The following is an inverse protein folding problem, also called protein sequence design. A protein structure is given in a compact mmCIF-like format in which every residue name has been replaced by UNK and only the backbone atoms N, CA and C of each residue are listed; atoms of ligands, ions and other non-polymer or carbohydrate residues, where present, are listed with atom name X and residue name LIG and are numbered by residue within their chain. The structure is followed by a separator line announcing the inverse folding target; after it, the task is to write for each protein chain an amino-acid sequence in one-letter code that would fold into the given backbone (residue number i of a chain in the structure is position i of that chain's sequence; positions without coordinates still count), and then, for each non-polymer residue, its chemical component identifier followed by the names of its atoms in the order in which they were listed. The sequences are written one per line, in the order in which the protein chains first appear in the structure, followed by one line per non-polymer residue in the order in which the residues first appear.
data_IF_466682863956
#
_entry.id   IF_466682863956
#
_cell.length_a   1.000
_cell.length_b   1.000
_cell.length_c   1.000
_cell.angle_alpha   90.00
_cell.angle_beta   90.00
_cell.angle_gamma   90.00
#
_symmetry.space_group_name_H-M   'P 1'
#
loop_
_entity.id
_entity.type
_entity.pdbx_description
1 polymer ?
#
# COMPACT_ATOMS: atom_id res chain seq x y z
N UNK A 1 -9.13 19.69 -16.35
CA UNK A 1 -8.34 19.25 -16.59
C UNK A 1 -7.40 18.01 -16.08
N UNK A 2 -8.36 16.84 -15.85
CA UNK A 2 -7.81 15.72 -14.93
C UNK A 2 -6.32 15.62 -14.48
N UNK A 3 -5.36 15.79 -13.57
CA UNK A 3 -4.12 15.69 -12.99
C UNK A 3 -4.08 14.00 -13.20
N UNK A 4 -4.05 13.37 -14.04
CA UNK A 4 -3.52 12.46 -15.00
C UNK A 4 -2.97 11.13 -13.52
N UNK A 5 -3.57 9.80 -13.25
CA UNK A 5 -2.92 8.91 -12.76
C UNK A 5 -1.30 8.82 -12.98
N UNK A 6 -1.00 9.38 -14.21
CA UNK A 6 0.55 9.23 -14.73
C UNK A 6 1.01 10.46 -13.88
N UNK A 7 0.92 11.87 -13.87
CA UNK A 7 1.16 12.55 -13.04
C UNK A 7 1.69 12.44 -11.58
N UNK A 8 0.74 11.60 -10.97
CA UNK A 8 0.98 11.40 -9.54
C UNK A 8 1.91 10.14 -9.48
N UNK A 9 2.05 9.58 -10.08
CA UNK A 9 3.26 8.31 -10.88
C UNK A 9 4.68 9.26 -10.64
N UNK A 10 4.64 10.18 -11.43
CA UNK A 10 6.01 10.97 -11.79
C UNK A 10 6.35 11.45 -10.80
N UNK A 11 5.40 12.27 -9.72
CA UNK A 11 5.86 12.88 -8.76
C UNK A 11 6.53 11.78 -7.60
N UNK A 12 5.97 10.14 -8.14
CA UNK A 12 6.35 9.43 -6.69
C UNK A 12 7.76 8.53 -7.27
N UNK A 13 8.30 9.08 -8.43
CA UNK A 13 9.69 8.72 -9.09
C UNK A 13 10.42 9.33 -8.63
N UNK A 14 10.43 10.94 -8.09
CA UNK A 14 11.58 11.42 -8.04
C UNK A 14 10.99 11.97 -6.57
N UNK A 15 12.39 12.05 -5.90
CA UNK A 15 12.32 12.81 -4.20
C UNK A 15 12.27 14.28 -4.81
N UNK A 16 11.50 15.17 -4.31
CA UNK A 16 11.39 17.03 -5.10
C UNK A 16 12.79 17.81 -4.46
N UNK A 17 13.67 17.47 -5.83
CA UNK A 17 14.58 18.87 -5.54
C UNK A 17 13.72 20.15 -5.74
N UNK A 18 13.33 20.86 -4.84
CA UNK A 18 12.17 22.00 -5.27
C UNK A 18 12.94 23.23 -5.95
N UNK A 19 12.11 23.09 -7.47
CA UNK A 19 12.89 23.99 -8.57
C UNK A 19 11.27 23.95 -9.10
N UNK A 20 10.85 25.58 -8.48
CA UNK A 20 9.91 25.96 -9.64
C UNK A 20 10.18 25.37 -10.81
N UNK A 21 9.51 25.25 -12.09
CA UNK A 21 9.57 25.25 -13.40
C UNK A 21 9.66 26.32 -13.86
N UNK A 22 10.74 26.99 -15.13
CA UNK A 22 10.82 27.97 -15.51
C UNK A 22 9.75 28.17 -16.50
N UNK A 23 9.18 29.48 -16.47
CA UNK A 23 7.78 29.86 -17.08
C UNK A 23 7.98 30.46 -18.38
N UNK A 24 6.71 30.30 -19.07
CA UNK A 24 6.82 30.63 -20.08
C UNK A 24 6.23 32.02 -20.39
N UNK A 25 7.29 32.97 -21.03
CA UNK A 25 7.48 34.62 -20.88
C UNK A 25 6.33 35.20 -21.32
N UNK A 26 5.67 34.62 -23.27
CA UNK A 26 4.67 35.04 -24.17
C UNK A 26 3.24 35.29 -23.39
N UNK A 27 2.90 34.93 -22.37
CA UNK A 27 1.33 35.47 -22.21
C UNK A 27 1.27 36.84 -21.84
N UNK A 28 0.68 37.91 -22.35
CA UNK A 28 0.41 39.09 -22.44
C UNK A 28 -0.34 39.09 -21.70
N UNK A 29 -1.65 38.62 -21.60
CA UNK A 29 -3.06 38.58 -20.95
C UNK A 29 -2.76 37.80 -19.34
N UNK A 30 -1.36 36.72 -19.39
CA UNK A 30 -1.39 36.25 -17.96
C UNK A 30 -0.73 37.55 -17.13
N UNK A 31 -0.10 38.46 -17.46
CA UNK A 31 0.61 39.46 -16.58
C UNK A 31 -0.10 40.53 -16.59
N UNK A 32 -1.24 41.01 -17.12
CA UNK A 32 -2.16 42.11 -16.45
C UNK A 32 -3.42 41.51 -15.47
N UNK A 33 -3.58 40.30 -15.45
CA UNK A 33 -4.57 39.32 -14.58
C UNK A 33 -3.25 39.34 -12.85
N UNK A 34 -2.46 38.64 -13.18
CA UNK A 34 -0.87 38.26 -12.14
C UNK A 34 -0.81 40.16 -11.53
N UNK A 35 -0.65 40.76 -12.50
CA UNK A 35 -0.38 42.86 -11.99
C UNK A 35 -1.37 43.05 -10.71
N UNK A 36 -2.79 43.02 -11.33
CA UNK A 36 -4.06 42.83 -10.33
C UNK A 36 -3.86 42.09 -9.25
N UNK A 37 -3.97 41.20 -8.91
CA UNK A 37 -3.48 40.16 -8.19
C UNK A 37 -2.25 40.04 -7.07
N UNK A 38 -1.11 40.62 -8.20
CA UNK A 38 -0.02 40.85 -7.20
C UNK A 38 -0.26 42.42 -6.19
N UNK A 39 -1.01 43.16 -6.76
CA UNK A 39 -1.21 44.68 -6.14
C UNK A 39 -2.38 44.31 -4.82
N UNK A 40 -3.40 43.30 -5.29
CA UNK A 40 -4.08 42.96 -4.14
C UNK A 40 -3.64 42.01 -2.82
N UNK A 41 -2.36 41.63 -3.48
CA UNK A 41 -1.72 40.65 -2.34
C UNK A 41 -0.73 41.62 -1.47
N UNK A 42 -0.45 42.68 -2.04
CA UNK A 42 0.31 43.93 -1.49
C UNK A 42 -0.62 44.81 -0.08
N UNK A 43 -1.80 44.92 -0.95
CA UNK A 43 -2.84 45.39 0.11
C UNK A 43 -3.83 44.64 1.27
N UNK A 44 -3.88 43.78 0.91
CA UNK A 44 -4.77 42.40 1.64
C UNK A 44 -4.19 41.04 2.16
N UNK A 45 -2.64 40.84 1.12
CA UNK A 45 -1.49 39.46 1.40
C UNK A 45 -1.20 38.81 2.80
N UNK A 46 -0.39 38.39 3.25
CA UNK A 46 0.39 37.47 4.01
C UNK A 46 0.84 38.47 4.89
N UNK A 47 1.56 39.64 4.22
CA UNK A 47 2.16 40.70 5.83
C UNK A 47 0.84 41.80 5.98
N UNK A 48 0.06 42.02 4.91
CA UNK A 48 -1.34 42.85 5.92
C UNK A 48 -2.11 41.58 7.24
N UNK A 49 -2.26 40.59 6.92
CA UNK A 49 -2.70 39.41 7.21
C UNK A 49 -2.10 39.60 9.18
N UNK A 50 -0.91 39.46 8.81
CA UNK A 50 0.62 39.10 9.76
C UNK A 50 0.70 40.43 10.99
N UNK A 51 -0.20 41.38 10.21
CA UNK A 51 0.59 42.67 11.46
C UNK A 51 -0.66 42.69 12.33
N UNK A 52 -2.00 42.13 11.52
CA UNK A 52 -2.53 42.13 12.74
C UNK A 52 -2.83 42.04 13.87
N UNK A 53 -3.24 42.97 15.22
CA UNK A 53 -3.47 42.51 16.25
C UNK A 53 -3.94 40.74 16.76
N UNK A 54 -5.02 40.57 15.33
CA UNK A 54 -5.81 39.14 16.32
C UNK A 54 -5.30 37.68 14.96
N UNK A 55 -3.68 38.17 14.73
CA UNK A 55 -3.21 37.48 14.22
C UNK A 55 -2.91 35.89 14.67
N UNK A 56 -1.97 36.73 15.73
CA UNK A 56 -1.58 35.50 16.87
C UNK A 56 -3.22 35.27 17.86
N UNK A 57 -4.08 35.44 17.60
CA UNK A 57 -5.60 34.66 17.60
C UNK A 57 -5.60 33.65 16.76
N UNK A 58 -5.69 34.13 15.34
CA UNK A 58 -6.32 33.19 14.84
C UNK A 58 -5.49 32.02 14.70
N UNK A 59 -4.02 32.64 14.41
CA UNK A 59 -2.84 31.57 14.59
C UNK A 59 -2.95 30.29 15.87
N UNK A 60 -3.38 31.13 16.48
CA UNK A 60 -3.60 30.45 18.17
C UNK A 60 -5.09 29.28 17.76
N UNK A 61 -6.20 29.79 17.46
CA UNK A 61 -7.39 29.16 16.80
C UNK A 61 -7.19 28.08 15.88
N UNK A 62 -6.13 28.41 14.86
CA UNK A 62 -5.94 27.47 14.04
C UNK A 62 -5.24 25.93 14.22
N UNK A 63 -3.62 26.63 15.15
CA UNK A 63 -3.36 25.49 16.01
C UNK A 63 -3.96 24.96 16.92
N UNK A 64 -5.01 25.59 17.75
CA UNK A 64 -6.22 24.84 18.90
C UNK A 64 -6.91 24.24 18.05
N UNK A 65 -7.82 24.30 16.58
CA UNK A 65 -7.97 23.80 15.68
C UNK A 65 -7.82 22.39 15.53
N UNK A 66 -6.06 22.45 15.11
CA UNK A 66 -5.49 21.20 14.65
C UNK A 66 -5.71 20.31 16.15
N UNK A 67 -5.12 20.57 17.19
CA UNK A 67 -4.75 20.37 18.33
C UNK A 67 -6.39 19.64 19.17
N UNK A 68 -7.42 20.44 19.04
CA UNK A 68 -8.32 20.00 19.65
C UNK A 68 -9.39 19.09 19.34
N UNK A 69 -8.64 18.78 17.69
CA UNK A 69 -9.40 17.65 16.51
C UNK A 69 -8.29 16.68 16.84
N UNK A 70 -8.17 16.29 17.82
CA UNK A 70 -7.30 14.96 18.38
C UNK A 70 -6.05 15.14 17.77
N UNK A 71 -5.48 16.53 17.97
CA UNK A 71 -3.78 15.96 17.35
C UNK A 71 -2.56 15.20 17.55
N UNK A 72 -3.28 15.16 19.05
CA UNK A 72 -1.77 14.22 19.64
C UNK A 72 -2.07 12.75 19.36
N UNK A 73 -3.12 12.68 19.35
CA UNK A 73 -4.05 11.14 19.33
C UNK A 73 -3.71 10.31 17.89
N UNK A 74 -3.52 11.31 16.71
CA UNK A 74 -3.69 11.00 15.62
C UNK A 74 -2.21 10.97 15.09
N UNK A 75 -1.21 11.40 16.05
CA UNK A 75 0.09 11.15 16.10
C UNK A 75 0.84 10.33 15.46
N UNK A 76 1.07 9.67 14.65
CA UNK A 76 2.10 8.57 14.04
C UNK A 76 3.30 8.74 13.46
N UNK A 77 4.25 8.32 14.27
CA UNK A 77 5.58 8.26 13.24
C UNK A 77 5.28 7.85 11.66
N UNK A 78 6.10 7.71 10.74
CA UNK A 78 6.24 7.39 9.97
C UNK A 78 7.12 5.50 9.84
N UNK A 79 7.21 5.32 11.22
CA UNK A 79 7.48 4.47 11.71
C UNK A 79 6.61 3.49 11.85
N UNK A 80 5.61 3.63 12.94
CA UNK A 80 4.91 3.49 13.27
C UNK A 80 3.43 2.61 11.63
N UNK A 81 3.54 3.59 10.98
CA UNK A 81 2.47 3.51 9.95
C UNK A 81 3.56 2.09 8.95
N UNK A 82 4.68 2.23 8.87
CA UNK A 82 5.15 1.46 8.24
C UNK A 82 5.31 -0.11 9.10
N UNK A 83 4.81 0.04 10.36
CA UNK A 83 4.79 -1.12 11.13
C UNK A 83 3.50 -1.78 10.77
N UNK A 84 2.57 -0.89 10.65
CA UNK A 84 1.04 -1.08 10.46
C UNK A 84 0.82 -1.62 9.13
N UNK A 85 2.05 -0.75 7.97
CA UNK A 85 1.18 -1.63 6.88
C UNK A 85 2.11 -2.87 6.66
N UNK A 86 3.33 -3.00 7.25
CA UNK A 86 4.01 -4.46 7.44
C UNK A 86 3.26 -5.63 8.24
N UNK A 87 2.17 -5.32 9.17
CA UNK A 87 1.21 -5.96 9.74
C UNK A 87 0.41 -7.06 9.09
N UNK A 88 -0.26 -5.44 8.13
CA UNK A 88 -0.75 -6.19 6.74
C UNK A 88 -0.37 -7.07 5.78
N UNK A 89 1.04 -6.83 5.54
CA UNK A 89 1.18 -7.56 4.63
C UNK A 89 1.80 -8.97 4.98
N UNK A 90 2.22 -9.33 5.82
CA UNK A 90 2.08 -10.12 7.26
C UNK A 90 1.33 -11.09 7.09
N UNK A 91 0.31 -10.72 7.12
CA UNK A 91 -1.27 -11.53 7.37
C UNK A 91 -1.87 -11.51 5.74
N UNK A 92 -1.38 -11.19 4.88
CA UNK A 92 -1.76 -11.38 3.48
C UNK A 92 -1.03 -12.76 2.96
N UNK A 93 0.62 -12.07 3.71
CA UNK A 93 1.26 -13.47 2.94
C UNK A 93 1.15 -14.68 3.67
N UNK A 94 0.14 -14.39 4.71
CA UNK A 94 0.38 -16.05 5.76
C UNK A 94 -1.18 -16.22 5.53
N UNK A 95 -1.85 -15.81 5.13
CA UNK A 95 -3.23 -15.98 4.22
C UNK A 95 -2.55 -16.75 2.92
N UNK A 96 -1.62 -16.62 2.11
CA UNK A 96 -1.27 -16.88 0.81
C UNK A 96 -0.49 -17.57 0.91
N UNK A 97 0.02 -18.03 1.94
CA UNK A 97 0.90 -19.37 2.24
C UNK A 97 -0.07 -20.55 2.71
N UNK A 98 -1.06 -20.21 2.97
CA UNK A 98 -2.00 -21.41 3.77
C UNK A 98 -2.97 -21.91 2.72
N UNK A 99 -2.99 -20.60 1.42
CA UNK A 99 -4.63 -21.08 1.15
C UNK A 99 -4.18 -21.29 -0.18
N UNK A 100 -3.05 -20.48 -0.87
CA UNK A 100 -2.92 -20.68 -2.48
C UNK A 100 -1.40 -21.58 -2.97
N UNK A 101 -1.94 -21.80 -3.95
CA UNK A 101 -0.82 -22.59 -5.37
C UNK A 101 0.37 -22.39 -4.95
N UNK A 102 1.34 -23.12 -4.41
CA UNK A 102 2.54 -22.71 -4.54
C UNK A 102 3.60 -22.52 -5.86
N UNK A 103 3.22 -22.98 -7.16
CA UNK A 103 3.43 -22.86 -8.33
C UNK A 103 2.66 -22.82 -9.25
N UNK A 104 2.58 -22.32 -10.18
CA UNK A 104 1.88 -21.96 -11.08
C UNK A 104 2.13 -22.38 -12.21
N UNK A 105 3.00 -23.09 -12.81
CA UNK A 105 3.20 -24.27 -13.69
C UNK A 105 2.21 -25.45 -13.76
N UNK A 106 1.50 -25.61 -12.82
CA UNK A 106 0.33 -25.94 -12.92
C UNK A 106 -0.83 -25.80 -13.66
N UNK A 107 -1.13 -24.94 -13.36
CA UNK A 107 -2.29 -23.95 -14.16
C UNK A 107 -2.13 -24.39 -15.55
N UNK A 108 -3.58 -23.91 -16.59
CA UNK A 108 -3.13 -23.71 -17.84
C UNK A 108 -2.69 -22.40 -18.38
N UNK A 109 -1.80 -22.33 -19.17
CA UNK A 109 -1.20 -21.51 -19.80
C UNK A 109 -2.02 -20.46 -19.98
N UNK A 110 -3.43 -20.29 -20.32
CA UNK A 110 -4.04 -18.62 -20.55
C UNK A 110 -4.68 -18.54 -19.19
N UNK A 111 -4.43 -19.17 -17.93
CA UNK A 111 -4.99 -18.53 -16.62
C UNK A 111 -4.03 -18.25 -16.15
N UNK A 112 -2.62 -18.57 -16.41
CA UNK A 112 -0.71 -18.14 -15.96
C UNK A 112 -0.89 -16.35 -16.60
N UNK A 113 -1.14 -16.31 -17.71
CA UNK A 113 -1.29 -15.15 -18.48
C UNK A 113 -2.32 -14.40 -17.97
N UNK A 114 -3.81 -14.66 -17.34
CA UNK A 114 -4.21 -13.77 -17.25
C UNK A 114 -4.18 -12.89 -15.70
N UNK A 115 -3.31 -14.32 -14.90
CA UNK A 115 -2.92 -13.99 -13.29
C UNK A 115 -1.47 -12.74 -13.77
N UNK A 116 -0.70 -13.02 -14.70
CA UNK A 116 0.55 -11.97 -14.89
C UNK A 116 -0.15 -10.71 -15.62
N UNK A 117 -1.15 -11.13 -16.27
CA UNK A 117 -1.63 -9.23 -16.87
C UNK A 117 -2.95 -8.49 -15.23
N UNK A 118 -3.06 -9.49 -14.31
CA UNK A 118 -4.06 -8.77 -13.55
C UNK A 118 -2.82 -7.68 -12.52
N UNK A 119 -1.68 -8.35 -12.23
CA UNK A 119 -0.41 -7.56 -11.86
C UNK A 119 0.06 -6.71 -13.07
N UNK A 120 -0.20 -6.28 -14.06
CA UNK A 120 0.30 -5.33 -14.65
C UNK A 120 0.88 -4.14 -14.13
N UNK A 121 2.21 -3.57 -14.45
CA UNK A 121 2.86 -2.49 -14.09
C UNK A 121 3.73 -3.10 -12.89
N UNK A 122 2.97 -4.36 -12.13
CA UNK A 122 3.91 -4.81 -10.96
C UNK A 122 4.88 -6.16 -11.41
N UNK A 123 4.45 -6.74 -12.40
CA UNK A 123 5.07 -8.18 -13.14
C UNK A 123 5.24 -7.72 -14.73
N UNK A 124 6.03 -7.78 -14.85
CA UNK A 124 6.89 -7.84 -15.99
C UNK A 124 5.65 -8.72 -17.29
N UNK A 125 5.07 -8.34 -18.42
CA UNK A 125 4.06 -9.08 -18.86
C UNK A 125 4.93 -9.42 -20.49
N UNK A 126 5.13 -10.49 -19.77
CA UNK A 126 5.95 -11.72 -20.70
C UNK A 126 5.99 -12.82 -20.26
N UNK A 127 5.46 -14.11 -21.26
CA UNK A 127 5.25 -15.69 -21.07
C UNK A 127 5.86 -16.23 -20.13
N UNK A 128 5.12 -17.36 -19.32
CA UNK A 128 5.46 -17.53 -18.11
C UNK A 128 6.98 -18.34 -17.95
N UNK A 129 6.97 -19.27 -19.20
CA UNK A 129 8.33 -20.42 -19.55
C UNK A 129 9.45 -18.77 -19.61
N UNK A 130 9.04 -17.67 -20.01
CA UNK A 130 10.24 -16.93 -20.13
C UNK A 130 10.76 -16.47 -18.96
N UNK A 131 9.50 -15.86 -18.12
CA UNK A 131 9.50 -15.49 -17.25
C UNK A 131 10.61 -16.64 -15.84
N UNK A 132 9.63 -17.61 -15.61
CA UNK A 132 10.24 -18.25 -15.39
C UNK A 132 11.81 -18.53 -14.70
N UNK A 133 12.71 -18.46 -16.63
CA UNK A 133 13.99 -18.42 -16.49
C UNK A 133 14.75 -17.47 -16.12
N UNK A 134 13.95 -16.24 -15.87
CA UNK A 134 15.08 -15.30 -15.41
C UNK A 134 14.43 -14.99 -13.62
N UNK A 135 13.98 -15.61 -13.52
CA UNK A 135 13.81 -15.62 -11.51
C UNK A 135 14.48 -16.26 -11.01
N UNK A 136 14.87 -16.22 -9.76
CA UNK A 136 15.38 -16.98 -8.85
C UNK A 136 14.75 -18.13 -8.66
N UNK A 137 15.74 -19.25 -8.88
CA UNK A 137 14.66 -20.82 -9.03
C UNK A 137 13.77 -21.17 -7.60
N UNK A 138 14.17 -20.49 -6.23
CA UNK A 138 13.03 -20.71 -5.16
C UNK A 138 12.01 -19.33 -5.85
N UNK A 139 12.03 -18.12 -6.07
CA UNK A 139 11.45 -17.61 -6.48
C UNK A 139 10.08 -18.01 -7.41
N UNK A 140 10.63 -18.44 -8.55
CA UNK A 140 10.37 -19.55 -9.49
C UNK A 140 9.04 -20.70 -9.11
N UNK A 141 9.77 -21.38 -8.08
CA UNK A 141 9.10 -22.55 -7.86
C UNK A 141 7.85 -21.91 -6.64
N UNK A 142 7.63 -20.80 -6.31
CA UNK A 142 7.10 -20.17 -5.30
C UNK A 142 5.96 -18.61 -6.02
N UNK A 143 5.91 -18.70 -7.48
CA UNK A 143 5.10 -17.98 -8.12
C UNK A 143 3.86 -17.78 -7.46
N UNK A 144 3.08 -18.65 -6.98
CA UNK A 144 1.53 -18.60 -7.15
C UNK A 144 1.59 -17.51 -6.01
N UNK A 145 2.37 -18.37 -4.87
CA UNK A 145 2.29 -17.13 -3.46
C UNK A 145 2.65 -15.58 -3.58
N UNK A 146 3.73 -15.28 -4.12
CA UNK A 146 3.92 -14.05 -4.73
C UNK A 146 3.15 -13.63 -5.70
N UNK A 147 2.46 -14.31 -6.56
CA UNK A 147 1.12 -13.46 -7.14
C UNK A 147 0.81 -13.26 -6.44
N UNK A 148 0.10 -14.19 -5.45
CA UNK A 148 -1.57 -14.04 -4.93
C UNK A 148 -1.26 -13.04 -4.03
N UNK A 149 -0.01 -12.50 -3.24
CA UNK A 149 0.27 -11.91 -2.07
C UNK A 149 0.05 -10.13 -2.36
N UNK A 150 0.07 -10.24 -3.68
CA UNK A 150 0.95 -8.91 -4.89
C UNK A 150 -0.88 -8.61 -5.21
N UNK A 151 -1.81 -9.28 -5.43
CA UNK A 151 -3.46 -9.55 -5.86
C UNK A 151 -3.83 -8.97 -4.57
N UNK A 152 -3.39 -9.83 -3.53
CA UNK A 152 -4.66 -9.10 -2.34
C UNK A 152 -4.01 -7.95 -2.31
N UNK A 153 -2.79 -7.32 -1.93
CA UNK A 153 -2.25 -5.87 -2.20
C UNK A 153 -2.88 -4.62 -2.79
N UNK A 154 -2.78 -5.59 -4.14
CA UNK A 154 -3.46 -4.49 -5.41
C UNK A 154 -5.13 -4.09 -5.21
N UNK A 155 -5.78 -5.11 -4.51
CA UNK A 155 -7.18 -5.52 -4.57
C UNK A 155 -7.26 -4.33 -3.15
N UNK A 156 -6.81 -4.28 -2.31
CA UNK A 156 -6.84 -3.25 -1.03
C UNK A 156 -6.48 -2.03 -1.34
N UNK A 157 -5.50 -1.96 -2.16
CA UNK A 157 -4.96 -0.63 -2.66
C UNK A 157 -6.00 0.12 -3.30
N UNK A 158 -6.65 -0.85 -4.24
CA UNK A 158 -7.76 -0.11 -5.04
C UNK A 158 -9.27 0.45 -4.50
N UNK A 159 -9.86 -0.90 -3.57
CA UNK A 159 -11.05 -0.60 -2.77
C UNK A 159 -10.80 0.43 -1.47
N UNK A 160 -9.43 0.35 -1.11
CA UNK A 160 -9.39 1.39 0.04
C UNK A 160 -9.16 2.87 -0.18
N UNK A 161 -7.21 2.50 -0.65
CA UNK A 161 -6.52 3.97 -0.64
C UNK A 161 -6.99 4.59 -2.04
N UNK A 162 -7.53 4.53 -3.02
CA UNK A 162 -7.79 4.90 -3.77
C UNK A 162 -9.29 5.40 -3.69
N UNK A 163 -9.90 5.02 -2.92
CA UNK A 163 -11.56 5.13 -2.57
C UNK A 163 -11.72 5.66 -0.90
N UNK A 164 -10.79 6.34 -0.82
CA UNK A 164 -11.01 6.65 0.92
C UNK A 164 -12.52 7.10 1.85
N UNK A 165 -13.37 7.48 0.55
CA UNK A 165 -14.86 7.54 1.23
C UNK A 165 -15.77 6.10 1.07
N UNK A 166 -15.59 5.29 1.00
CA UNK A 166 -15.90 3.81 0.42
C UNK A 166 -17.48 3.46 1.39
N UNK A 167 -17.12 3.68 2.88
CA UNK A 167 -18.12 3.57 3.34
C UNK A 167 -19.03 4.40 4.08
N UNK A 168 -18.92 5.45 3.35
CA UNK A 168 -19.82 6.79 3.44
C UNK A 168 -21.11 6.77 2.99
N UNK A 169 -22.31 6.81 3.61
CA UNK A 169 -23.25 6.35 3.06
C UNK A 169 -24.43 7.29 2.54
N UNK A 170 -24.43 8.59 2.54
CA UNK A 170 -25.09 9.47 1.79
C UNK A 170 -26.11 9.93 2.11
N UNK A 171 -26.57 9.61 3.58
CA UNK A 171 -28.32 9.72 4.04
C UNK A 171 -28.17 11.37 3.97
N UNK A 172 -29.27 11.57 3.53
CA UNK A 172 -30.18 12.79 3.80
C UNK A 172 -30.48 13.41 5.28
N UNK A 173 -30.71 12.47 6.21
CA UNK A 173 -30.77 12.72 7.68
C UNK A 173 -30.92 11.51 8.78
N UNK A 174 -31.03 11.41 9.75
CA UNK A 174 -30.96 10.05 10.73
C UNK A 174 -31.56 9.18 10.31
N UNK A 175 -33.41 9.79 10.33
CA UNK A 175 -34.32 8.71 9.58
C UNK A 175 -34.40 8.09 7.94
N UNK A 176 -33.13 8.49 7.23
CA UNK A 176 -33.81 7.81 6.16
C UNK A 176 -32.40 6.69 5.76
N UNK A 177 -33.52 5.93 5.47
CA UNK A 177 -33.05 4.27 5.01
C UNK A 177 -32.15 4.33 3.86
N UNK A 178 -32.39 5.33 3.20
CA UNK A 178 -32.26 5.60 1.53
C UNK A 178 -30.93 6.05 1.26
N UNK A 179 -29.77 4.83 1.67
CA UNK A 179 -28.50 5.32 1.31
C UNK A 179 -28.34 5.25 -0.23
N UNK A 180 -27.15 6.23 -0.21
CA UNK A 180 -26.44 6.41 -2.15
C UNK A 180 -25.45 5.71 -1.82
N UNK A 181 -25.57 4.83 -3.05
CA UNK A 181 -24.13 3.73 -3.08
C UNK A 181 -23.44 4.41 -4.20
N UNK A 182 -23.62 5.55 -4.87
CA UNK A 182 -22.86 6.44 -5.28
C UNK A 182 -22.18 7.32 -4.42
N UNK A 183 -22.02 7.83 -3.40
CA UNK A 183 -21.67 8.72 -2.31
C UNK A 183 -20.01 8.37 -2.16
N UNK A 184 -19.56 7.93 -1.70
CA UNK A 184 -18.15 7.81 -1.87
C UNK A 184 -17.41 8.41 -3.30
N UNK A 185 -18.10 7.94 -4.54
CA UNK A 185 -17.42 8.47 -5.44
C UNK A 185 -17.64 9.88 -5.97
N UNK A 186 -18.98 9.92 -5.24
CA UNK A 186 -19.07 11.94 -5.34
C UNK A 186 -18.47 12.66 -4.38
N UNK A 187 -18.29 12.08 -3.36
CA UNK A 187 -17.28 12.76 -2.68
C UNK A 187 -15.51 12.47 -3.27
N UNK A 188 -14.90 11.09 -3.89
CA UNK A 188 -13.87 11.26 -4.50
C UNK A 188 -13.89 12.31 -5.73
N UNK A 189 -15.10 12.23 -6.27
CA UNK A 189 -14.51 13.14 -7.01
C UNK A 189 -14.63 14.83 -6.87
N UNK A 190 -15.18 15.17 -5.95
CA UNK A 190 -15.43 16.67 -5.66
C UNK A 190 -13.46 16.88 -4.95
N UNK A 191 -13.18 15.47 -4.25
CA UNK A 191 -11.95 15.78 -3.78
C UNK A 191 -10.58 15.80 -4.99
N UNK A 192 -11.09 15.30 -5.82
CA UNK A 192 -10.19 15.78 -7.25
C UNK A 192 -10.03 16.89 -7.82
N UNK A 193 -11.20 17.55 -7.57
CA UNK A 193 -11.34 18.58 -8.30
C UNK A 193 -10.92 19.68 -7.11
N UNK A 194 -11.04 19.55 -6.28
CA UNK A 194 -10.48 20.34 -5.17
C UNK A 194 -8.69 20.04 -5.05
N UNK A 195 -8.33 18.95 -5.51
CA UNK A 195 -6.99 19.14 -5.40
C UNK A 195 -6.20 18.88 -6.78
N UNK A 196 -6.96 19.35 -7.61
CA UNK A 196 -6.47 20.28 -9.14
C UNK A 196 -6.63 21.59 -8.77
N UNK A 197 -7.42 21.87 -7.99
CA UNK A 197 -7.57 23.74 -7.81
C UNK A 197 -6.18 24.16 -6.23
N UNK A 198 -5.64 23.26 -5.58
CA UNK A 198 -5.10 23.29 -4.53
C UNK A 198 -4.68 22.15 -3.81
N UNK A 199 -3.87 21.30 -3.89
CA UNK A 199 -3.48 20.16 -4.07
C UNK A 199 -3.46 19.73 -2.01
N UNK A 200 -2.13 21.19 -1.51
CA UNK A 200 -1.91 21.26 0.14
C UNK A 200 -3.89 21.23 0.74
N UNK A 201 -4.58 22.03 0.59
CA UNK A 201 -5.57 22.37 1.40
C UNK A 201 -6.81 21.22 1.13
N UNK A 202 -6.49 20.40 -0.01
CA UNK A 202 -7.47 19.12 -0.52
C UNK A 202 -7.49 18.08 0.58
N UNK A 203 -5.87 17.93 0.20
CA UNK A 203 -5.39 16.99 1.30
C UNK A 203 -5.72 17.00 2.46
N UNK A 204 -5.65 18.36 2.86
CA UNK A 204 -6.00 18.50 5.08
C UNK A 204 -7.33 18.28 4.95
N UNK A 205 -8.17 19.21 3.57
CA UNK A 205 -9.64 18.55 3.93
C UNK A 205 -10.15 17.22 4.03
N UNK A 206 -9.54 16.22 3.41
CA UNK A 206 -9.05 14.48 3.39
C UNK A 206 -9.10 14.16 4.73
N UNK A 207 -8.36 14.86 5.32
CA UNK A 207 -7.43 14.20 6.56
C UNK A 207 -8.81 14.80 7.82
N UNK A 208 -9.21 15.75 8.08
CA UNK A 208 -9.73 16.56 8.62
C UNK A 208 -11.81 15.56 8.54
N UNK A 209 -12.16 15.39 7.17
CA UNK A 209 -13.06 14.69 7.12
C UNK A 209 -12.95 13.25 7.25
N UNK A 210 -11.43 12.49 7.16
CA UNK A 210 -11.34 10.86 7.53
C UNK A 210 -11.13 11.05 9.14
N UNK A 211 -10.66 12.13 9.82
CA UNK A 211 -10.94 12.27 11.12
C UNK A 211 -11.37 12.34 11.85
N UNK A 212 -12.59 13.41 11.39
CA UNK A 212 -14.27 13.63 12.33
C UNK A 212 -15.12 12.38 11.52
N UNK A 213 -14.54 11.33 10.91
CA UNK A 213 -15.48 9.88 10.16
C UNK A 213 -14.79 8.68 11.26
N UNK A 214 -13.53 8.99 11.54
CA UNK A 214 -13.18 7.51 12.38
C UNK A 214 -12.56 8.16 13.80
N UNK A 215 -13.49 9.06 14.19
CA UNK A 215 -12.98 9.25 16.09
C UNK A 215 -13.98 8.83 16.67
N UNK A 216 -13.83 7.17 17.53
CA UNK A 216 -14.64 6.56 17.52
C UNK A 216 -14.87 6.92 18.96
N UNK A 217 -13.88 7.60 20.29
CA UNK A 217 -14.16 7.53 21.58
C UNK A 217 -14.44 9.28 21.71
N UNK A 218 -14.25 9.41 23.35
CA UNK A 218 -14.16 11.03 23.80
C UNK A 218 -12.89 11.85 23.61
N UNK A 219 -11.85 10.44 23.66
CA UNK A 219 -10.28 11.28 23.60
C UNK A 219 -10.36 11.57 22.31
N UNK A 220 -10.84 11.44 20.72
CA UNK A 220 -10.45 11.61 19.91
C UNK A 220 -11.58 12.20 19.30
N UNK A 221 -13.12 12.61 19.67
CA UNK A 221 -13.77 13.62 19.48
C UNK A 221 -14.93 13.65 20.85
N UNK A 222 -15.35 14.91 20.79
CA UNK A 222 -16.58 15.36 22.03
C UNK A 222 -17.76 14.41 21.67
N UNK A 223 -17.99 13.82 20.48
CA UNK A 223 -18.85 12.70 20.15
C UNK A 223 -18.87 12.05 19.37
N UNK A 224 -18.68 10.90 19.53
CA UNK A 224 -17.81 9.49 19.06
C UNK A 224 -19.16 8.60 18.25
N UNK A 225 -20.18 9.23 18.14
CA UNK A 225 -21.41 8.32 17.92
C UNK A 225 -20.92 8.18 15.97
N UNK A 226 -20.82 8.90 15.66
CA UNK A 226 -20.51 9.11 13.95
C UNK A 226 -19.39 8.51 13.53
N UNK A 227 -17.96 8.49 14.73
CA UNK A 227 -17.17 7.58 14.30
C UNK A 227 -17.48 6.14 14.58
N UNK A 228 -18.11 5.95 15.94
CA UNK A 228 -18.60 4.32 16.24
C UNK A 228 -19.67 4.04 15.06
N UNK A 229 -20.75 4.88 14.17
CA UNK A 229 -21.15 4.38 13.39
C UNK A 229 -20.84 3.51 12.29
N UNK A 230 -19.77 4.86 11.53
CA UNK A 230 -18.54 4.06 10.65
C UNK A 230 -17.64 3.02 10.97
N UNK A 231 -17.30 2.54 11.91
CA UNK A 231 -16.97 1.54 12.33
C UNK A 231 -17.52 0.35 12.27
N UNK A 232 -18.85 0.32 12.64
CA UNK A 232 -19.73 -0.63 12.37
C UNK A 232 -19.73 -1.15 10.66
N UNK A 233 -19.42 0.00 9.67
CA UNK A 233 -20.02 -0.25 8.71
C UNK A 233 -18.78 -0.75 8.17
N UNK A 234 -17.58 -0.39 8.56
CA UNK A 234 -16.04 -1.45 8.09
C UNK A 234 -16.35 -2.73 8.23
N UNK A 235 -16.63 -2.85 9.44
CA UNK A 235 -17.14 -4.34 9.96
C UNK A 235 -18.13 -5.28 8.95
N UNK A 236 -19.03 -4.48 8.82
CA UNK A 236 -20.38 -4.97 7.81
C UNK A 236 -19.55 -5.03 6.34
N UNK A 237 -18.69 -4.30 5.78
CA UNK A 237 -17.92 -4.17 4.61
C UNK A 237 -17.16 -5.61 4.29
N UNK A 238 -16.12 -5.70 5.32
CA UNK A 238 -15.21 -6.66 5.15
C UNK A 238 -15.52 -8.31 4.96
N UNK A 239 -16.46 -8.67 5.26
CA UNK A 239 -16.84 -9.82 4.75
C UNK A 239 -16.82 -10.12 3.02
N UNK A 240 -17.97 -9.17 2.57
CA UNK A 240 -17.90 -9.05 1.17
C UNK A 240 -16.76 -8.59 0.46
N UNK A 241 -15.95 -7.88 0.90
CA UNK A 241 -14.39 -7.82 0.49
C UNK A 241 -13.97 -8.75 0.27
N UNK A 242 -13.93 -9.97 1.27
CA UNK A 242 -13.24 -11.23 1.14
C UNK A 242 -13.90 -12.18 0.19
N UNK A 243 -15.51 -11.94 0.07
CA UNK A 243 -16.28 -13.02 -0.39
C UNK A 243 -15.88 -12.56 -2.16
N UNK A 244 -16.18 -11.25 -2.05
CA UNK A 244 -15.72 -10.66 -3.68
C UNK A 244 -13.94 -11.31 -4.07
N UNK A 245 -13.25 -11.24 -3.70
CA UNK A 245 -12.25 -11.55 -3.96
C UNK A 245 -11.87 -12.95 -4.00
N UNK A 246 -12.64 -13.87 -3.25
CA UNK A 246 -12.48 -15.25 -3.53
C UNK A 246 -12.76 -15.73 -4.88
N UNK A 247 -14.01 -15.26 -5.07
CA UNK A 247 -14.56 -15.54 -6.38
C UNK A 247 -13.82 -14.78 -7.10
N UNK A 248 -13.42 -13.74 -7.39
CA UNK A 248 -12.87 -12.86 -8.53
C UNK A 248 -11.87 -13.53 -9.51
N UNK A 249 -11.82 -13.66 -11.00
CA UNK A 249 -11.01 -14.38 -11.79
C UNK A 249 -10.20 -13.00 -12.00
N UNK A 250 -8.47 -12.67 -12.54
CA UNK A 250 -8.07 -14.41 -11.61
C UNK A 250 -7.71 -14.64 -10.98
N UNK A 251 -7.70 -14.01 -9.38
CA UNK A 251 -7.35 -14.60 -8.12
C UNK A 251 -7.72 -16.03 -8.08
N UNK A 252 -9.25 -16.37 -8.06
CA UNK A 252 -9.45 -17.46 -7.57
C UNK A 252 -9.01 -18.63 -8.34
N UNK A 253 -8.28 -18.64 -9.47
CA UNK A 253 -7.03 -19.61 -9.96
C UNK A 253 -5.69 -19.95 -9.17
N UNK A 254 -5.82 -19.30 -8.35
CA UNK A 254 -4.37 -19.55 -7.46
C UNK A 254 -4.93 -20.12 -6.05
N UNK A 255 -5.93 -20.34 -6.05
CA UNK A 255 -6.59 -20.97 -4.62
C UNK A 255 -5.94 -22.65 -4.89
N UNK A 256 -5.59 -23.41 -3.59
CA UNK A 256 -5.45 -24.80 -4.09
C UNK A 256 -6.45 -25.60 -3.75
N UNK A 257 -7.40 -25.20 -3.67
CA UNK A 257 -8.61 -26.52 -3.56
C UNK A 257 -9.86 -25.01 -4.63
N UNK A 258 -10.64 -25.70 -5.32
CA UNK A 258 -11.59 -25.17 -5.90
C UNK A 258 -12.53 -24.08 -4.86
N UNK A 259 -13.14 -22.95 -4.61
CA UNK A 259 -14.25 -22.48 -4.33
C UNK A 259 -15.23 -22.29 -4.69
N UNK A 260 -16.58 -22.65 -4.26
CA UNK A 260 -16.94 -22.80 -2.57
C UNK A 260 -15.65 -23.98 -3.17
N UNK A 261 -15.26 -24.72 -1.57
CA UNK A 261 -14.85 -26.09 -1.68
C UNK A 261 -15.66 -27.39 -0.96
N UNK A 262 -14.96 -28.68 -1.26
CA UNK A 262 -16.12 -29.86 -0.51
C UNK A 262 -16.33 -29.93 0.60
N UNK A 263 -15.07 -29.11 1.36
CA UNK A 263 -15.35 -28.50 2.69
C UNK A 263 -15.87 -27.63 3.30
N UNK A 264 -16.72 -27.37 4.11
CA UNK A 264 -17.42 -26.11 4.38
C UNK A 264 -16.40 -25.80 5.56
N UNK A 265 -16.06 -26.19 6.32
CA UNK A 265 -15.15 -25.53 7.39
C UNK A 265 -13.78 -24.92 6.51
N UNK A 266 -13.62 -25.34 5.86
CA UNK A 266 -12.37 -24.81 5.18
C UNK A 266 -12.05 -23.71 4.42
N UNK A 267 -13.84 -23.40 3.87
CA UNK A 267 -14.30 -22.35 3.30
C UNK A 267 -14.42 -20.84 4.22
N UNK A 268 -14.44 -21.51 5.08
CA UNK A 268 -15.06 -20.66 6.38
C UNK A 268 -13.73 -20.14 6.88
N UNK A 269 -12.74 -21.01 7.27
CA UNK A 269 -11.23 -20.63 7.47
C UNK A 269 -10.54 -19.92 6.77
N UNK A 270 -11.21 -20.10 5.25
CA UNK A 270 -10.37 -19.05 4.38
C UNK A 270 -10.82 -17.62 4.65
N UNK A 271 -12.27 -17.41 4.59
CA UNK A 271 -12.85 -16.23 4.16
C UNK A 271 -12.85 -15.66 6.01
N UNK A 272 -12.75 -16.34 7.00
CA UNK A 272 -12.28 -15.52 8.11
C UNK A 272 -11.31 -14.92 8.35
N UNK A 273 -9.96 -15.77 8.37
CA UNK A 273 -8.56 -14.94 7.86
C UNK A 273 -8.63 -14.21 6.55
N UNK A 274 -9.27 -14.00 5.89
CA UNK A 274 -9.17 -12.76 4.67
C UNK A 274 -10.13 -11.47 5.27
N UNK A 275 -10.85 -11.95 5.73
CA UNK A 275 -11.63 -11.08 6.44
C UNK A 275 -10.63 -9.90 7.74
N UNK A 276 -9.99 -11.00 8.09
CA UNK A 276 -8.49 -10.33 9.55
C UNK A 276 -7.83 -9.37 8.47
N UNK A 277 -7.58 -10.22 7.28
CA UNK A 277 -6.33 -9.18 6.43
C UNK A 277 -7.10 -7.80 6.37
N UNK A 278 -8.23 -8.00 5.77
CA UNK A 278 -9.11 -6.70 5.17
C UNK A 278 -9.27 -5.46 6.60
N UNK A 279 -9.61 -6.32 7.79
CA UNK A 279 -9.84 -5.41 9.27
C UNK A 279 -8.54 -4.91 9.32
N UNK A 280 -7.17 -5.46 8.92
CA UNK A 280 -5.73 -4.53 9.13
C UNK A 280 -6.02 -3.34 8.32
N UNK A 281 -6.24 -3.76 6.83
CA UNK A 281 -5.95 -2.90 5.99
C UNK A 281 -7.04 -1.43 5.83
N UNK A 282 -7.99 -1.61 6.50
CA UNK A 282 -9.28 -0.59 6.83
C UNK A 282 -8.18 0.35 8.00
N UNK A 283 -7.69 -0.51 9.20
CA UNK A 283 -7.06 0.09 10.22
C UNK A 283 -5.61 1.11 9.69
N UNK A 284 -5.18 0.04 8.84
CA UNK A 284 -3.84 0.43 8.32
C UNK A 284 -4.10 1.62 7.14
N UNK A 285 -5.18 1.90 6.42
CA UNK A 285 -5.73 3.36 5.83
C UNK A 285 -6.11 4.52 6.49
N UNK A 286 -7.04 4.09 7.64
CA UNK A 286 -7.43 5.17 8.47
C UNK A 286 -6.29 5.81 9.54
N UNK A 287 -5.47 5.44 9.62
CA UNK A 287 -4.00 5.74 10.53
C UNK A 287 -3.31 6.53 9.43
N UNK A 288 -2.91 6.07 7.83
CA UNK A 288 -1.96 6.67 6.69
C UNK A 288 -3.10 8.13 6.75
N UNK A 289 -4.83 7.72 6.11
CA UNK A 289 -5.11 8.92 6.16
C UNK A 289 -5.35 10.29 7.35
N UNK A 290 -5.73 9.84 7.84
CA UNK A 290 -5.83 10.50 9.55
C UNK A 290 -4.27 11.39 10.17
N UNK A 291 -3.08 10.79 9.61
CA UNK A 291 -2.00 11.84 9.90
C UNK A 291 -1.09 12.17 8.50
N UNK A 292 -0.35 11.13 7.95
CA UNK A 292 0.73 11.43 6.60
C UNK A 292 0.08 12.21 6.06
N UNK A 293 -1.83 11.42 5.20
CA UNK A 293 -2.27 12.35 4.38
C UNK A 293 -1.25 12.29 3.04
N UNK A 294 -2.50 13.16 1.70
CA UNK A 294 -1.67 12.99 0.78
C UNK A 294 -2.31 12.18 -0.49
N UNK A 295 -1.76 11.57 -1.65
CA UNK A 295 -1.98 11.24 -2.82
C UNK A 295 -1.38 9.78 -2.79
N UNK A 296 -2.13 8.69 -2.15
CA UNK A 296 -1.37 7.66 -2.14
C UNK A 296 -1.25 7.17 -3.43
N UNK A 297 0.26 6.39 -3.65
CA UNK A 297 1.02 5.75 -5.01
C UNK A 297 1.81 4.47 -4.61
N UNK A 298 0.98 4.11 -5.06
CA UNK A 298 2.18 2.39 -5.15
C UNK A 298 3.13 2.65 -6.05
N UNK A 299 4.60 2.03 -5.67
CA UNK A 299 5.60 1.81 -6.68
C UNK A 299 5.70 0.79 -7.15
N UNK A 300 5.48 0.97 -9.08
CA UNK A 300 5.71 -0.52 -9.57
C UNK A 300 6.82 -0.35 -10.27
N UNK A 301 7.02 -1.10 -11.43
CA UNK A 301 8.81 -1.60 -12.10
C UNK A 301 8.65 -0.38 -12.66
N UNK A 302 7.93 0.83 -13.07
CA UNK A 302 8.30 1.70 -14.04
C UNK A 302 8.66 3.16 -12.57
N UNK A 303 7.80 3.11 -11.75
CA UNK A 303 7.93 4.13 -10.73
C UNK A 303 9.14 3.75 -9.87
N UNK A 304 9.82 2.83 -9.84
CA UNK A 304 11.37 2.27 -9.15
C UNK A 304 12.37 2.40 -10.33
N UNK A 305 11.98 2.86 -11.65
CA UNK A 305 13.13 2.85 -12.66
C UNK A 305 13.80 1.70 -13.59
N UNK A 306 12.55 0.57 -12.92
CA UNK A 306 12.66 -0.91 -13.84
C UNK A 306 13.92 -1.67 -13.71
N UNK A 307 15.19 -1.63 -12.66
CA UNK A 307 16.47 -1.64 -12.86
C UNK A 307 16.86 -1.15 -11.14
N UNK A 308 17.23 -2.25 -10.15
CA UNK A 308 17.49 -2.89 -9.15
C UNK A 308 18.86 -2.31 -9.16
N UNK A 309 18.87 -1.28 -8.19
CA UNK A 309 20.30 -1.14 -7.33
C UNK A 309 20.10 -0.91 -5.79
N UNK A 310 21.64 -1.74 -5.70
CA UNK A 310 21.60 -1.78 -4.05
C UNK A 310 21.44 -0.79 -3.43
N UNK A 311 22.62 0.59 -3.77
CA UNK A 311 22.14 1.61 -3.17
C UNK A 311 20.54 1.79 -2.48
N UNK A 312 19.91 1.79 -3.47
CA UNK A 312 18.50 2.22 -3.25
C UNK A 312 17.85 1.81 -1.74
N UNK A 313 17.39 3.30 -1.33
CA UNK A 313 16.29 3.54 -0.13
C UNK A 313 15.54 2.86 -0.19
N UNK A 314 14.96 2.64 -1.59
CA UNK A 314 13.49 2.74 -1.85
C UNK A 314 12.98 1.39 -2.10
N UNK A 315 13.59 0.29 -2.48
CA UNK A 315 13.59 -1.20 -3.07
C UNK A 315 14.69 -2.07 -2.08
N UNK A 316 14.09 -3.18 -2.00
CA UNK A 316 14.49 -4.09 -0.83
C UNK A 316 14.84 -5.53 -1.95
N UNK A 317 15.14 -6.71 -2.13
CA UNK A 317 15.35 -7.98 -2.05
C UNK A 317 14.10 -8.62 -1.98
N UNK A 318 13.45 -9.44 -2.27
CA UNK A 318 11.99 -10.61 -1.67
C UNK A 318 13.18 -11.21 -1.01
N UNK A 319 12.55 -11.64 -0.55
CA UNK A 319 13.40 -13.07 0.42
C UNK A 319 13.49 -14.82 -0.19
N UNK A 320 12.42 -14.81 -1.42
CA UNK A 320 13.00 -15.72 -2.45
C UNK A 320 14.00 -15.37 -3.27
N UNK A 321 14.72 -14.50 -3.20
CA UNK A 321 15.82 -14.46 -3.75
C UNK A 321 17.09 -15.03 -2.88
N UNK A 322 17.07 -16.41 -3.49
CA UNK A 322 18.18 -17.37 -3.05
C UNK A 322 19.70 -16.43 -2.68
N UNK A 323 20.09 -16.76 -1.16
CA UNK A 323 21.48 -16.18 -0.47
C UNK A 323 21.79 -14.57 -1.71
N UNK A 324 21.43 -13.26 -1.21
CA UNK A 324 21.37 -12.46 -1.53
C UNK A 324 22.92 -11.52 -1.83
N UNK A 325 23.69 -12.53 -3.00
CA UNK A 325 24.88 -12.27 -3.32
C UNK A 325 24.14 -11.00 -4.17
N UNK A 326 24.58 -9.78 -3.14
CA UNK A 326 24.08 -8.06 -4.36
C UNK A 326 24.27 -8.43 -5.65
N UNK A 327 25.77 -8.42 -5.99
CA UNK A 327 26.25 -8.61 -7.19
C UNK A 327 25.95 -9.47 -8.49
N UNK A 328 24.93 -9.88 -8.22
CA UNK A 328 24.33 -10.64 -8.84
C UNK A 328 22.89 -10.22 -9.24
N UNK A 329 22.36 -9.91 -8.82
CA UNK A 329 21.17 -8.42 -8.79
C UNK A 329 21.43 -7.05 -9.36
N UNK A 330 22.21 -6.65 -8.80
CA UNK A 330 22.59 -4.95 -9.06
C UNK A 330 22.87 -4.90 -10.62
N UNK A 331 22.18 -3.79 -10.82
CA UNK A 331 21.85 -3.66 -12.24
C UNK A 331 21.07 -4.08 -13.10
N UNK A 332 20.23 -5.19 -12.84
CA UNK A 332 19.30 -6.20 -13.24
C UNK A 332 17.88 -5.80 -13.68
N UNK A 333 17.62 -6.07 -14.53
CA UNK A 333 15.99 -5.35 -14.84
C UNK A 333 15.19 -5.62 -13.65
N UNK A 334 14.22 -5.15 -13.06
CA UNK A 334 13.16 -5.67 -12.18
C UNK A 334 12.00 -6.22 -13.20
N UNK A 335 11.76 -7.60 -12.94
CA UNK A 335 10.76 -8.39 -13.18
C UNK A 335 9.80 -8.30 -12.42
N UNK A 336 9.29 -8.38 -11.17
CA UNK A 336 8.45 -8.12 -10.17
C UNK A 336 8.58 -7.34 -8.72
N UNK A 337 7.64 -6.58 -8.80
CA UNK A 337 7.15 -6.02 -7.48
C UNK A 337 6.27 -7.17 -7.08
N UNK A 338 6.98 -7.55 -5.80
CA UNK A 338 6.12 -8.48 -5.03
C UNK A 338 5.67 -7.77 -3.85
N UNK A 339 5.58 -7.02 -3.22
CA UNK A 339 5.46 -6.05 -2.38
C UNK A 339 5.59 -4.49 -3.31
N UNK A 340 4.46 -3.83 -3.16
CA UNK A 340 4.69 -2.58 -3.64
C UNK A 340 4.87 -1.47 -2.70
N UNK A 341 6.11 -0.81 -2.74
CA UNK A 341 5.88 0.01 -2.11
C UNK A 341 4.80 1.55 -2.22
N UNK A 342 4.67 1.73 -1.25
CA UNK A 342 3.85 2.86 -0.68
C UNK A 342 4.71 4.27 -0.10
N UNK A 343 4.04 4.86 -1.41
CA UNK A 343 4.43 6.75 -1.01
C UNK A 343 3.03 7.60 -1.14
N UNK A 344 2.96 8.14 -0.30
CA UNK A 344 1.86 9.91 0.01
C UNK A 344 2.74 11.07 -0.97
N UNK A 345 2.12 11.61 -1.80
CA UNK A 345 2.63 12.58 -2.56
C UNK A 345 1.85 13.89 -1.95
N UNK A 346 2.36 14.96 -1.93
CA UNK A 346 1.77 16.03 -1.61
C UNK A 346 1.38 15.71 -0.33
N UNK A 347 2.20 15.05 0.50
CA UNK A 347 1.65 14.88 2.19
C UNK A 347 1.85 15.61 3.08
N UNK A 348 0.78 15.92 3.97
CA UNK A 348 1.09 17.20 5.35
C UNK A 348 1.92 16.38 6.41
N UNK A 349 3.13 16.71 6.73
CA UNK A 349 3.90 15.99 8.03
C UNK A 349 4.32 17.33 9.01
N UNK A 350 3.20 17.66 10.21
CA UNK A 350 3.93 18.62 11.24
C UNK A 350 3.70 19.93 9.76
N UNK A 351 5.04 20.58 9.92
CA UNK A 351 4.72 22.19 9.47
C UNK A 351 5.21 21.86 8.17
N UNK A 352 5.22 21.00 7.53
CA UNK A 352 5.63 20.39 6.03
C UNK A 352 4.63 19.86 5.05
N UNK A 353 4.12 20.82 4.33
CA UNK A 353 3.50 20.39 3.11
C UNK A 353 3.90 20.40 1.63
N UNK A 354 2.61 19.63 1.09
CA UNK A 354 3.54 19.49 -0.29
C UNK A 354 4.97 17.96 -0.44
N UNK A 355 4.91 17.90 0.55
CA UNK A 355 6.48 16.65 0.57
C UNK A 355 5.85 15.59 -0.09
N UNK A 356 6.91 14.49 -0.59
CA UNK A 356 6.60 13.25 -0.65
C UNK A 356 7.40 12.17 0.72
N UNK A 357 6.10 11.34 1.27
CA UNK A 357 6.64 10.12 2.74
C UNK A 357 6.26 9.03 2.01
N UNK A 358 7.33 8.25 2.06
CA UNK A 358 7.82 6.95 2.02
C UNK A 358 7.02 6.53 3.10
N UNK A 359 6.44 5.20 3.32
CA UNK A 359 5.72 4.17 4.02
C UNK A 359 6.54 3.30 4.35
N UNK A 360 6.74 2.83 2.90
CA UNK A 360 7.22 1.64 3.14
C UNK A 360 8.05 1.24 1.48
N UNK A 361 9.21 0.77 1.77
CA UNK A 361 9.54 0.29 0.15
C UNK A 361 9.17 -0.62 -0.15
N UNK A 362 9.81 -1.16 -1.27
CA UNK A 362 9.11 -1.82 -2.67
C UNK A 362 10.43 -3.41 -2.08
N UNK A 363 9.57 -4.35 -2.48
CA UNK A 363 9.53 -5.81 -2.46
C UNK A 363 10.06 -5.89 -3.55
N UNK A 364 11.47 -6.72 -4.52
CA UNK A 364 11.88 -6.88 -5.41
C UNK A 364 12.41 -8.22 -5.75
N UNK A 365 11.47 -8.89 -7.65
CA UNK A 365 12.74 -9.57 -7.53
C UNK A 365 13.18 -9.60 -8.86
N UNK A 366 14.89 -9.04 -9.48
CA UNK A 366 15.28 -8.62 -10.37
C UNK A 366 15.36 -9.86 -11.09
N UNK A 367 16.00 -9.96 -12.35
CA UNK A 367 16.35 -11.00 -13.21
C UNK A 367 17.66 -11.93 -13.03
N UNK A 368 17.73 -12.71 -12.56
CA UNK A 368 18.68 -13.70 -11.93
C UNK A 368 19.38 -14.65 -13.40
N UNK A 369 20.60 -14.32 -13.34
CA UNK A 369 21.21 -15.09 -14.61
C UNK A 369 22.76 -15.19 -13.71
N UNK A 370 22.65 -16.66 -13.84
CA UNK A 370 24.19 -17.48 -13.70
C UNK A 370 25.16 -17.18 -14.26
N UNK A 371 26.78 -16.79 -14.25
CA UNK A 371 27.47 -16.49 -14.83
C UNK A 371 27.70 -18.43 -15.27
N UNK A 372 28.84 -18.59 -16.62
CA UNK A 372 28.61 -19.49 -17.15
C UNK A 372 29.55 -20.42 -16.37
N UNK A 373 29.31 -21.05 -15.96
CA UNK A 373 30.19 -22.27 -14.85
C UNK A 373 29.94 -22.32 -13.29
N UNK A 374 29.02 -21.34 -12.75
CA UNK A 374 28.72 -21.14 -11.38
C UNK A 374 27.41 -21.90 -11.07
N UNK A 375 27.01 -22.28 -12.26
CA UNK A 375 25.65 -23.37 -11.92
C UNK A 375 25.55 -24.55 -11.46
N UNK A 376 26.91 -25.15 -11.88
CA UNK A 376 27.34 -26.70 -11.29
C UNK A 376 27.77 -26.54 -9.66
N UNK A 377 28.44 -25.35 -9.43
CA UNK A 377 29.09 -25.02 -8.15
C UNK A 377 27.99 -24.80 -7.39
N UNK A 378 27.03 -24.31 -7.76
CA UNK A 378 25.91 -23.66 -6.81
C UNK A 378 24.69 -24.99 -6.74
N UNK A 379 24.80 -25.76 -7.29
CA UNK A 379 24.34 -27.35 -7.27
C UNK A 379 24.74 -27.87 -6.12
N UNK A 380 26.17 -27.81 -6.29
CA UNK A 380 27.24 -28.60 -5.26
C UNK A 380 26.74 -28.33 -3.83
N UNK A 381 26.78 -26.48 -3.88
CA UNK A 381 26.71 -26.23 -2.70
C UNK A 381 25.01 -26.34 -2.15
N UNK A 382 24.33 -26.18 -2.62
CA UNK A 382 22.70 -26.51 -2.11
C UNK A 382 22.53 -28.11 -1.74
N UNK A 383 23.21 -29.18 -2.34
CA UNK A 383 23.18 -29.96 -1.68
C UNK A 383 23.71 -30.84 -0.65
N UNK A 384 25.03 -29.89 -0.44
CA UNK A 384 25.50 -29.88 1.05
C UNK A 384 24.96 -29.27 2.17
N UNK A 385 24.05 -27.89 2.10
CA UNK A 385 22.75 -27.27 2.76
C UNK A 385 22.13 -28.21 3.14
N UNK A 386 21.50 -28.80 1.77
CA UNK A 386 20.40 -30.03 2.61
C UNK A 386 21.08 -30.97 3.41
N UNK A 387 22.01 -31.61 3.38
CA UNK A 387 22.78 -32.94 4.39
C UNK A 387 22.69 -32.51 5.77
N UNK A 388 23.38 -31.15 5.82
CA UNK A 388 23.69 -30.13 6.83
C UNK A 388 21.93 -30.06 7.47
N UNK A 389 21.10 -29.74 7.02
CA UNK A 389 19.70 -29.38 7.59
C UNK A 389 19.19 -30.97 8.03
N UNK A 390 19.14 -31.71 7.19
CA UNK A 390 18.88 -33.28 7.27
C UNK A 390 19.39 -33.93 8.85
N UNK A 391 21.08 -33.94 8.92
CA UNK A 391 21.46 -33.61 10.14
C UNK A 391 21.42 -32.93 11.09
N UNK A 392 20.50 -31.41 11.31
CA UNK A 392 20.51 -30.94 12.29
C UNK A 392 19.16 -31.34 13.07
N UNK A 393 18.39 -32.35 12.27
CA UNK A 393 16.91 -32.83 12.56
C UNK A 393 17.15 -33.97 13.00
N UNK A 394 18.47 -34.62 12.98
CA UNK A 394 18.90 -36.08 12.91
C UNK A 394 19.47 -35.95 14.65
N UNK A 395 19.74 -34.81 15.09
CA UNK A 395 20.29 -34.57 16.05
C UNK A 395 19.35 -34.11 16.82
N UNK A 396 18.70 -33.65 16.94
CA UNK A 396 17.44 -32.83 18.18
C UNK A 396 16.33 -34.26 17.97
N UNK A 397 16.20 -34.90 17.93
CA UNK A 397 15.55 -36.69 18.28
C UNK A 397 16.17 -37.18 18.73
N UNK A 398 17.25 -36.85 20.07
CA UNK A 398 18.27 -37.80 20.13
C UNK A 398 18.24 -37.51 21.71
N UNK A 399 17.54 -35.91 22.46
CA UNK A 399 17.66 -35.83 23.64
C UNK A 399 16.38 -36.00 24.31
N UNK A 400 15.40 -36.76 23.76
CA UNK A 400 14.12 -36.39 24.18
C UNK A 400 14.17 -38.18 25.00
N UNK A 401 14.79 -39.08 25.06
CA UNK A 401 14.87 -40.09 25.80
C UNK A 401 15.84 -40.74 27.50
N UNK A 402 15.61 -39.50 28.22
CA UNK A 402 16.58 -39.61 29.54
C UNK A 402 15.52 -39.33 30.53
N UNK A 403 14.52 -39.38 31.11
CA UNK A 403 13.37 -39.19 31.99
C UNK A 403 12.73 -40.06 32.46
N UNK A 404 12.61 -41.09 32.34
CA UNK A 404 12.17 -42.26 33.51
C UNK A 404 13.34 -43.19 33.84
N UNK A 405 13.14 -42.67 34.90
CA UNK A 405 13.58 -44.11 35.79
C UNK A 405 14.25 -42.94 36.89
N UNK A 406 13.76 -42.70 38.39
CA UNK A 406 13.76 -42.83 39.58
C UNK A 406 12.49 -42.32 40.43
N UNK A 407 11.74 -42.99 41.05
CA UNK A 407 10.37 -43.19 41.47
C UNK A 407 10.36 -44.65 42.42
N UNK A 408 11.04 -44.91 43.41
CA UNK A 408 10.62 -45.61 44.36
C UNK A 408 11.06 -44.98 45.95
#
# INVERSE_FOLDING_TARGET
MVQTRSALKRKATVMPQHRPAPMDPTSQTGFAKRAKERDFYKSYGFDFIVRRPDYSKLLGGVSRRIREGGGPEWGFDVKDLKSFYWQMANLAAAWADQYLITDVGDLPESEIRRLISAANGFCVQMDWEELRTLLPPTAASTFGHILGELLIQLDIHERLFQNPFWYMDGKIGPDDQSEDPHFGRKLQYLFDRLYQTNPTYSVLWRMQTQRLCNSTDHFTARDPQFGQYNAQRHEAAVASFADSLLTSEPFCFLLKDEYPSSSPQLDEDRRCLLIDVFRNAIRCLIRCETWTNGQPVLRGITELGGIFHEESKTITLHPFCFRPRMDLYTGKDILVVAQPGLVYVDSCHGDNSGVMTEIIEAEVLPAFRLAEGEGKQMEEEAAEDAEDAEIAKKQDHGDEEWTEEQGE
#
